data_IF_856098636505
#
_entry.id   IF_856098636505
#
_cell.length_a   1.000
_cell.length_b   1.000
_cell.length_c   1.000
_cell.angle_alpha   90.00
_cell.angle_beta   90.00
_cell.angle_gamma   90.00
#
_symmetry.space_group_name_H-M   'P 1'
#
loop_
_entity.id
_entity.type
_entity.pdbx_description
1 polymer ?
#
# COMPACT_ATOMS: atom_id res chain seq x y z
N UNK A 1 -38.28 -7.98 29.42
CA UNK A 1 -38.02 -9.44 29.84
C UNK A 1 -37.62 -9.53 31.35
N UNK A 2 -37.71 -10.90 32.28
CA UNK A 2 -37.76 -11.08 33.58
C UNK A 2 -36.50 -10.78 33.92
N UNK A 3 -35.93 -9.96 34.91
CA UNK A 3 -34.49 -10.09 35.41
C UNK A 3 -33.94 -11.17 35.71
N UNK A 4 -32.61 -12.19 34.90
CA UNK A 4 -32.65 -13.45 35.60
C UNK A 4 -31.73 -13.73 37.03
N UNK A 5 -32.75 -14.19 37.83
CA UNK A 5 -32.00 -14.66 39.07
C UNK A 5 -31.39 -16.04 38.92
N UNK A 6 -30.43 -15.55 39.74
CA UNK A 6 -29.53 -17.50 40.12
C UNK A 6 -30.20 -17.70 41.38
N UNK A 7 -30.84 -17.22 42.34
CA UNK A 7 -31.85 -17.72 43.63
C UNK A 7 -32.92 -17.06 43.43
N UNK A 8 -33.75 -17.31 43.80
CA UNK A 8 -35.09 -16.34 44.26
C UNK A 8 -35.22 -15.40 45.32
N UNK A 9 -34.44 -16.18 46.34
CA UNK A 9 -34.49 -14.83 47.55
C UNK A 9 -33.52 -14.06 47.64
N UNK A 10 -32.41 -14.57 46.82
CA UNK A 10 -30.99 -13.32 46.58
C UNK A 10 -31.10 -12.12 45.33
N UNK A 11 -31.81 -11.21 45.72
CA UNK A 11 -32.06 -10.14 44.92
C UNK A 11 -30.66 -9.43 44.44
N UNK A 12 -29.95 -9.66 45.19
CA UNK A 12 -28.27 -9.08 44.76
C UNK A 12 -27.71 -9.83 43.73
N UNK A 13 -28.14 -10.83 43.25
CA UNK A 13 -27.57 -11.74 41.98
C UNK A 13 -28.61 -12.17 41.04
N UNK A 14 -28.69 -10.55 40.77
CA UNK A 14 -29.55 -10.32 39.52
C UNK A 14 -28.65 -9.88 38.50
N UNK A 15 -28.96 -10.96 36.91
CA UNK A 15 -28.33 -10.83 35.71
C UNK A 15 -29.37 -9.55 35.24
N UNK A 16 -28.61 -8.51 34.42
CA UNK A 16 -28.94 -7.79 33.71
C UNK A 16 -29.45 -8.41 32.39
N UNK A 17 -30.54 -8.28 31.42
CA UNK A 17 -30.43 -8.76 30.37
C UNK A 17 -29.88 -8.27 29.26
N UNK A 18 -28.85 -7.38 29.23
CA UNK A 18 -28.07 -7.12 28.47
C UNK A 18 -26.15 -7.39 29.03
N UNK A 19 -25.64 -7.90 28.05
CA UNK A 19 -24.00 -8.48 28.46
C UNK A 19 -23.30 -7.43 27.31
N UNK A 20 -21.97 -7.17 27.91
CA UNK A 20 -21.31 -6.03 26.97
C UNK A 20 -20.09 -6.72 27.30
N UNK A 21 -19.01 -6.19 26.35
CA UNK A 21 -17.85 -6.35 26.72
C UNK A 21 -17.08 -5.08 26.26
N UNK A 22 -15.74 -4.51 27.17
CA UNK A 22 -15.40 -3.30 26.96
C UNK A 22 -13.85 -4.05 26.55
N UNK A 23 -12.94 -3.81 26.00
CA UNK A 23 -11.73 -3.90 24.95
C UNK A 23 -10.56 -3.39 26.07
N UNK A 24 -10.62 -1.97 26.29
CA UNK A 24 -9.73 -1.29 27.29
C UNK A 24 -10.76 -1.33 28.30
N UNK A 25 -10.00 -1.11 29.61
CA UNK A 25 -10.45 -0.40 30.85
C UNK A 25 -10.06 0.31 31.82
N UNK A 26 -8.61 0.90 31.36
CA UNK A 26 -7.95 1.49 32.26
C UNK A 26 -7.31 3.03 30.85
N UNK A 27 -8.28 3.91 31.32
CA UNK A 27 -8.25 5.50 30.71
C UNK A 27 -7.33 5.78 29.23
N UNK A 28 -7.68 4.63 28.57
CA UNK A 28 -7.53 4.63 27.15
C UNK A 28 -8.62 4.25 26.08
N UNK A 29 -8.70 5.03 25.02
CA UNK A 29 -9.30 4.45 24.40
C UNK A 29 -9.86 3.24 23.70
N UNK A 30 -10.92 3.17 23.56
CA UNK A 30 -11.41 1.42 22.81
C UNK A 30 -10.64 1.86 21.28
N UNK A 31 -9.17 1.41 21.15
CA UNK A 31 -8.95 1.46 19.44
C UNK A 31 -9.31 0.09 19.13
N UNK A 32 -9.81 0.11 18.15
CA UNK A 32 -10.23 -1.27 17.33
C UNK A 32 -8.57 -1.95 16.25
N UNK A 33 -8.19 -3.33 15.85
CA UNK A 33 -7.51 -3.39 14.90
C UNK A 33 -7.85 -2.46 13.84
N UNK A 34 -8.60 -2.47 13.14
CA UNK A 34 -8.76 -1.57 12.22
C UNK A 34 -8.34 -0.51 12.28
N UNK A 35 -8.55 0.65 13.58
CA UNK A 35 -7.88 1.44 13.63
C UNK A 35 -6.34 1.84 13.76
N UNK A 36 -5.83 0.74 14.42
CA UNK A 36 -4.33 0.57 14.13
C UNK A 36 -3.88 0.53 13.02
N UNK A 37 -4.81 -0.22 12.36
CA UNK A 37 -4.60 -0.28 10.38
C UNK A 37 -4.74 1.33 9.66
N UNK A 38 -5.38 1.75 10.41
CA UNK A 38 -5.77 2.81 9.33
C UNK A 38 -4.67 4.23 8.91
N UNK A 39 -3.27 4.14 9.45
CA UNK A 39 -2.46 5.59 9.40
C UNK A 39 -1.69 4.53 8.21
N UNK A 40 -1.61 3.30 8.10
CA UNK A 40 -0.56 2.13 7.42
C UNK A 40 -1.76 2.12 5.84
N UNK A 41 -2.67 2.16 6.05
CA UNK A 41 -3.63 2.06 5.11
C UNK A 41 -3.36 3.24 4.16
N UNK A 42 -3.77 4.38 5.19
CA UNK A 42 -3.13 5.56 4.36
C UNK A 42 -1.85 5.94 3.63
N UNK A 43 -1.35 5.34 4.49
CA UNK A 43 0.85 5.46 3.97
C UNK A 43 0.45 4.69 2.44
N UNK A 44 0.31 3.50 2.72
CA UNK A 44 -0.02 2.23 1.37
C UNK A 44 -0.67 3.08 -0.15
N UNK A 45 -2.01 3.68 0.48
CA UNK A 45 -2.79 4.43 -0.62
C UNK A 45 -1.83 5.66 -1.34
N UNK A 46 -1.28 6.18 -0.52
CA UNK A 46 -0.39 7.31 -1.31
C UNK A 46 1.03 6.74 -1.83
N UNK A 47 1.39 5.85 -1.45
CA UNK A 47 2.53 5.60 -2.14
C UNK A 47 2.19 4.73 -3.21
N UNK A 48 0.95 4.12 -3.47
CA UNK A 48 0.42 3.15 -4.38
C UNK A 48 0.24 4.10 -5.78
N UNK A 49 -0.59 5.21 -5.36
CA UNK A 49 -1.06 6.23 -6.31
C UNK A 49 0.40 6.98 -6.87
N UNK A 50 1.33 6.61 -5.68
CA UNK A 50 2.89 7.28 -6.72
C UNK A 50 3.29 6.59 -7.39
N UNK A 51 3.57 4.97 -7.05
CA UNK A 51 3.71 3.84 -8.05
C UNK A 51 3.09 4.08 -9.50
N UNK A 52 1.94 4.06 -9.28
CA UNK A 52 0.50 4.10 -10.70
C UNK A 52 1.25 5.26 -11.50
N UNK A 53 1.47 6.45 -10.71
CA UNK A 53 2.07 7.61 -11.77
C UNK A 53 3.52 7.57 -12.27
N UNK A 54 4.38 6.97 -11.71
CA UNK A 54 5.47 7.33 -11.87
C UNK A 54 5.57 5.69 -13.24
N UNK A 55 5.17 4.53 -12.73
CA UNK A 55 4.71 3.70 -14.28
C UNK A 55 3.49 4.50 -15.61
N UNK A 56 2.88 5.43 -15.55
CA UNK A 56 2.09 5.92 -16.39
C UNK A 56 3.03 6.99 -17.03
N UNK A 57 3.88 7.87 -16.09
CA UNK A 57 5.16 8.80 -16.84
C UNK A 57 6.29 8.02 -16.89
N UNK A 58 6.65 6.99 -17.23
CA UNK A 58 7.94 5.95 -17.48
C UNK A 58 7.88 6.04 -19.16
N UNK A 59 8.88 6.38 -19.84
CA UNK A 59 8.97 6.76 -21.06
C UNK A 59 10.91 6.62 -21.02
N UNK A 60 10.33 5.27 -21.39
CA UNK A 60 11.92 3.97 -21.69
C UNK A 60 13.53 5.04 -22.21
N UNK A 61 12.49 5.07 -23.54
CA UNK A 61 14.05 6.61 -24.14
C UNK A 61 13.55 7.03 -25.14
N UNK A 62 13.88 8.33 -25.08
CA UNK A 62 13.50 9.62 -26.07
C UNK A 62 14.52 9.68 -27.02
N UNK A 63 14.25 9.70 -28.46
CA UNK A 63 15.14 10.18 -29.33
C UNK A 63 15.48 11.09 -29.49
N UNK A 64 16.56 12.32 -29.36
CA UNK A 64 16.65 13.55 -29.07
C UNK A 64 17.18 13.57 -31.19
N UNK A 65 16.37 14.01 -32.04
CA UNK A 65 16.56 14.38 -33.32
C UNK A 65 16.54 16.26 -33.70
N UNK A 66 17.73 16.68 -34.61
CA UNK A 66 17.72 17.92 -35.03
C UNK A 66 16.59 18.64 -35.42
N UNK A 67 16.28 19.36 -35.37
CA UNK A 67 14.86 19.72 -36.00
C UNK A 67 15.27 20.20 -37.74
N UNK A 68 16.61 20.80 -38.10
CA UNK A 68 16.94 21.03 -39.13
C UNK A 68 16.85 19.89 -40.19
N UNK A 69 16.57 18.51 -39.84
CA UNK A 69 17.05 17.20 -40.56
C UNK A 69 15.51 16.81 -41.30
N UNK A 70 14.49 17.47 -40.20
CA UNK A 70 13.32 17.62 -41.01
C UNK A 70 12.55 17.90 -42.04
N UNK A 71 12.02 17.38 -43.30
CA UNK A 71 12.10 18.34 -44.51
C UNK A 71 10.65 19.04 -44.32
N UNK A 72 10.86 20.12 -43.92
CA UNK A 72 9.59 21.27 -44.06
C UNK A 72 8.95 20.95 -44.89
N UNK A 73 9.20 20.32 -46.48
CA UNK A 73 7.83 20.00 -46.79
C UNK A 73 6.71 19.39 -46.51
N UNK A 74 6.39 18.78 -45.40
CA UNK A 74 5.71 17.75 -44.81
C UNK A 74 4.31 18.55 -43.95
N UNK A 75 4.57 19.87 -43.54
CA UNK A 75 3.50 20.62 -42.69
C UNK A 75 3.51 19.61 -41.43
N UNK A 76 4.82 20.15 -40.75
CA UNK A 76 5.09 19.32 -39.34
C UNK A 76 4.81 20.44 -38.56
N UNK A 77 3.46 20.45 -37.87
CA UNK A 77 3.24 21.81 -36.83
C UNK A 77 4.25 21.32 -35.55
N UNK A 78 3.78 22.09 -34.56
CA UNK A 78 4.13 21.97 -32.78
C UNK A 78 3.69 20.45 -32.30
N UNK A 79 2.17 21.02 -32.68
CA UNK A 79 1.41 19.49 -32.05
C UNK A 79 1.60 18.17 -32.66
N UNK A 80 1.60 18.21 -33.87
CA UNK A 80 2.18 16.49 -34.10
C UNK A 80 3.76 16.42 -33.45
N UNK A 81 4.58 17.83 -33.44
CA UNK A 81 5.92 17.47 -32.83
C UNK A 81 5.37 16.78 -31.27
N UNK A 82 4.79 17.04 -31.00
CA UNK A 82 4.31 16.87 -29.31
C UNK A 82 3.71 15.39 -29.14
N UNK A 83 2.46 15.00 -30.65
CA UNK A 83 2.19 13.94 -30.51
C UNK A 83 3.36 12.43 -30.70
N UNK A 84 3.84 13.01 -31.90
CA UNK A 84 5.22 12.12 -32.26
C UNK A 84 5.95 11.66 -31.07
N UNK A 85 6.75 12.51 -29.72
CA UNK A 85 7.38 12.90 -28.97
C UNK A 85 6.87 12.40 -27.78
N UNK A 86 5.64 12.17 -27.68
CA UNK A 86 4.76 11.54 -26.49
C UNK A 86 4.08 10.21 -26.96
N UNK A 87 4.02 9.42 -28.17
CA UNK A 87 3.14 8.28 -28.85
C UNK A 87 4.50 7.39 -29.31
N UNK A 88 5.73 7.91 -29.61
CA UNK A 88 6.93 7.18 -30.14
C UNK A 88 8.38 7.37 -29.95
N UNK A 89 8.37 8.52 -28.43
CA UNK A 89 9.64 8.58 -27.60
C UNK A 89 10.98 10.23 -28.73
N UNK A 90 10.01 10.20 -30.14
CA UNK A 90 10.69 10.72 -30.74
C UNK A 90 10.87 12.70 -30.22
N UNK A 91 12.37 13.23 -29.98
CA UNK A 91 11.58 15.21 -29.45
C UNK A 91 13.12 15.91 -31.01
N UNK A 92 12.88 16.51 -31.24
CA UNK A 92 13.30 16.95 -32.62
C UNK A 92 13.23 18.64 -31.71
N UNK A 93 15.43 18.72 -32.17
CA UNK A 93 15.65 19.89 -31.42
C UNK A 93 16.59 20.63 -32.41
N UNK A 94 16.05 22.16 -31.98
CA UNK A 94 16.66 22.76 -33.06
C UNK A 94 17.88 23.88 -32.54
N UNK A 95 18.98 23.40 -33.04
CA UNK A 95 20.28 23.89 -33.00
C UNK A 95 20.83 25.29 -33.07
N UNK A 96 20.25 25.93 -33.96
CA UNK A 96 20.28 26.97 -35.05
C UNK A 96 19.47 28.16 -34.28
N UNK A 97 18.24 27.89 -33.64
CA UNK A 97 17.39 29.03 -33.13
C UNK A 97 18.34 30.03 -32.45
N UNK A 98 17.68 31.25 -32.76
CA UNK A 98 18.07 32.14 -32.87
C UNK A 98 18.31 32.47 -30.74
N UNK A 99 19.44 33.05 -30.45
CA UNK A 99 19.64 33.35 -28.79
C UNK A 99 20.70 32.56 -28.53
N UNK A 100 21.11 31.53 -29.00
CA UNK A 100 22.39 30.47 -28.38
C UNK A 100 23.53 30.82 -29.36
N UNK A 101 23.99 31.37 -28.49
CA UNK A 101 25.81 31.85 -28.28
C UNK A 101 25.74 30.90 -29.43
N UNK A 102 27.05 31.28 -30.70
CA UNK A 102 27.32 30.57 -32.15
C UNK A 102 28.65 29.83 -32.07
N UNK A 103 28.78 28.89 -30.97
CA UNK A 103 29.39 28.70 -30.13
C UNK A 103 28.69 27.39 -31.03
N UNK A 104 29.32 26.54 -31.96
CA UNK A 104 29.02 25.04 -33.05
C UNK A 104 29.17 24.21 -31.34
N UNK A 105 28.40 23.95 -31.27
CA UNK A 105 28.15 22.54 -30.29
C UNK A 105 27.67 21.97 -31.17
N UNK A 106 28.70 21.02 -31.83
CA UNK A 106 28.50 19.92 -32.71
C UNK A 106 27.65 18.81 -31.72
N UNK A 107 26.39 19.07 -31.90
CA UNK A 107 25.15 18.12 -31.45
C UNK A 107 25.49 16.55 -32.28
N UNK A 108 25.73 15.83 -31.67
CA UNK A 108 25.42 14.70 -32.42
C UNK A 108 24.19 14.20 -32.78
N UNK A 109 23.78 14.17 -34.29
CA UNK A 109 23.22 13.98 -34.68
C UNK A 109 21.80 13.28 -33.97
N UNK A 110 22.27 12.14 -33.45
CA UNK A 110 21.19 11.56 -32.55
C UNK A 110 21.91 11.43 -31.02
N UNK A 111 20.67 11.87 -30.54
CA UNK A 111 21.32 11.32 -29.22
C UNK A 111 19.90 10.95 -28.22
N UNK A 112 20.12 9.65 -27.33
CA UNK A 112 19.22 8.84 -26.70
C UNK A 112 19.46 9.46 -25.61
N UNK A 113 18.49 10.20 -24.88
CA UNK A 113 18.48 10.54 -23.70
C UNK A 113 17.52 9.21 -22.52
N UNK A 114 18.20 8.33 -21.99
CA UNK A 114 17.77 7.35 -20.75
C UNK A 114 16.21 7.96 -20.02
N UNK A 115 15.21 7.94 -19.95
CA UNK A 115 13.99 8.60 -19.03
C UNK A 115 13.76 7.20 -18.15
N UNK A 116 14.24 6.18 -18.36
CA UNK A 116 13.92 4.84 -17.73
C UNK A 116 13.24 4.77 -16.02
N UNK A 117 12.24 4.98 -15.74
CA UNK A 117 12.52 4.93 -14.12
C UNK A 117 12.38 3.64 -13.55
N UNK A 118 13.05 2.53 -13.91
CA UNK A 118 12.81 1.25 -13.91
C UNK A 118 13.55 0.69 -12.58
N UNK A 119 14.55 1.90 -11.68
CA UNK A 119 14.68 1.77 -10.27
C UNK A 119 14.39 2.13 -9.49
N UNK A 120 13.89 3.18 -9.95
CA UNK A 120 12.91 4.07 -8.93
C UNK A 120 11.49 3.53 -8.62
N UNK A 121 10.86 2.70 -9.57
CA UNK A 121 9.27 1.81 -9.70
C UNK A 121 10.00 0.97 -8.69
N UNK A 122 11.19 0.25 -9.44
CA UNK A 122 11.52 -1.15 -8.14
C UNK A 122 11.84 -0.83 -6.81
N UNK A 123 12.34 0.55 -6.34
CA UNK A 123 12.34 0.95 -4.95
C UNK A 123 11.52 1.25 -4.64
N UNK A 124 10.11 1.82 -5.08
CA UNK A 124 8.93 2.36 -4.79
C UNK A 124 8.31 0.80 -4.33
N UNK A 125 7.94 0.19 -5.20
CA UNK A 125 7.57 -1.48 -4.89
C UNK A 125 8.08 -2.09 -3.78
N UNK A 126 9.87 -2.00 -3.21
CA UNK A 126 10.19 -2.45 -2.50
C UNK A 126 9.58 -1.99 -0.62
N UNK A 127 9.32 -0.47 -1.32
CA UNK A 127 9.19 0.21 0.02
C UNK A 127 7.12 -0.12 0.37
N UNK A 128 6.67 -0.35 -0.43
CA UNK A 128 5.17 -0.76 -0.40
C UNK A 128 5.00 -2.38 -0.01
N UNK A 129 5.92 -2.98 0.01
CA UNK A 129 5.97 -4.43 0.58
C UNK A 129 6.71 -4.14 1.94
N UNK A 130 7.31 -3.45 2.78
CA UNK A 130 8.54 -3.32 3.96
C UNK A 130 7.30 -2.31 4.38
N UNK A 131 6.06 -1.68 3.68
CA UNK A 131 4.71 -1.04 4.65
C UNK A 131 4.00 -2.26 4.84
N UNK A 132 3.57 -3.20 3.72
CA UNK A 132 2.71 -4.08 4.32
C UNK A 132 3.27 -4.89 5.23
N UNK A 133 4.55 -5.26 5.45
CA UNK A 133 5.08 -6.33 6.33
C UNK A 133 5.24 -5.61 7.47
N UNK A 134 5.50 -4.65 7.91
CA UNK A 134 5.06 -3.54 9.13
C UNK A 134 3.62 -3.31 9.71
N UNK A 135 2.94 -3.41 8.52
CA UNK A 135 1.61 -3.27 8.98
C UNK A 135 0.70 -5.03 9.28
N UNK A 136 1.84 -5.50 8.90
CA UNK A 136 0.84 -7.25 9.25
C UNK A 136 1.66 -7.53 10.30
N UNK A 137 3.06 -6.87 11.30
CA UNK A 137 3.68 -6.80 12.14
C UNK A 137 2.95 -6.56 13.38
N UNK A 138 2.19 -5.36 12.76
CA UNK A 138 1.45 -4.40 14.12
C UNK A 138 -0.22 -4.71 14.58
N UNK A 139 -0.60 -5.36 13.28
CA UNK A 139 -1.68 -6.02 13.64
C UNK A 139 -1.44 -7.62 14.26
N UNK A 140 -0.71 -8.14 14.12
CA UNK A 140 -0.37 -9.34 14.80
C UNK A 140 -1.14 -10.42 13.84
N UNK A 141 -1.06 -9.97 12.55
CA UNK A 141 -1.80 -11.05 11.26
C UNK A 141 -0.47 -11.47 10.17
N UNK A 142 0.45 -11.95 10.60
CA UNK A 142 1.15 -12.97 9.62
C UNK A 142 1.08 -13.50 8.21
N UNK A 143 1.75 -13.23 7.22
CA UNK A 143 1.35 -14.47 6.32
C UNK A 143 1.35 -15.53 6.57
N UNK A 144 1.99 -16.60 6.70
CA UNK A 144 1.71 -17.71 7.65
C UNK A 144 0.28 -18.07 8.12
N UNK A 145 0.14 -17.31 8.91
CA UNK A 145 -1.43 -17.03 9.50
C UNK A 145 -2.91 -17.02 8.85
N UNK A 146 -2.16 -16.06 7.47
CA UNK A 146 -3.41 -16.46 6.48
C UNK A 146 -3.36 -17.06 5.40
N UNK A 147 -2.09 -18.31 5.68
CA UNK A 147 -1.85 -19.58 4.57
C UNK A 147 -0.78 -19.23 3.79
N UNK A 148 -0.35 -18.35 3.41
CA UNK A 148 0.42 -17.52 2.33
C UNK A 148 2.18 -18.52 2.65
N UNK A 149 2.47 -19.65 2.61
CA UNK A 149 3.86 -20.58 3.24
C UNK A 149 4.45 -20.64 1.86
N UNK A 150 5.53 -20.02 1.75
CA UNK A 150 6.84 -20.49 0.83
C UNK A 150 7.21 -22.19 0.85
N UNK A 151 7.24 -22.55 0.01
CA UNK A 151 7.74 -23.56 -0.49
C UNK A 151 9.26 -23.75 0.38
N UNK A 152 9.93 -23.08 0.20
CA UNK A 152 11.00 -22.74 0.96
C UNK A 152 11.23 -22.48 2.41
N UNK A 153 10.06 -22.34 3.27
CA UNK A 153 9.75 -22.33 4.92
C UNK A 153 9.79 -23.42 5.45
N UNK A 154 10.61 -23.76 6.31
CA UNK A 154 10.95 -24.95 7.12
C UNK A 154 9.02 -24.91 8.19
N UNK A 155 8.37 -26.16 8.42
CA UNK A 155 7.81 -26.52 9.45
C UNK A 155 7.63 -25.70 10.09
N UNK A 156 8.77 -25.90 10.88
CA UNK A 156 9.25 -25.87 12.41
C UNK A 156 9.22 -23.81 12.24
N UNK A 157 9.76 -23.39 11.26
CA UNK A 157 9.53 -21.73 11.07
C UNK A 157 8.12 -21.22 10.86
N UNK A 158 7.49 -21.94 10.73
CA UNK A 158 6.39 -21.46 9.72
C UNK A 158 4.93 -21.65 11.23
N UNK A 159 5.37 -22.73 11.84
CA UNK A 159 4.60 -22.80 13.32
C UNK A 159 4.90 -22.45 14.57
N UNK A 160 5.87 -21.59 14.66
CA UNK A 160 6.18 -20.62 15.06
C UNK A 160 6.33 -19.14 15.17
N UNK A 161 6.26 -18.81 13.83
CA UNK A 161 5.87 -17.46 13.23
C UNK A 161 4.03 -17.13 13.60
N UNK A 162 3.28 -18.33 13.13
CA UNK A 162 1.84 -18.66 13.57
C UNK A 162 1.44 -18.25 14.95
N UNK A 163 2.13 -19.19 15.88
CA UNK A 163 2.45 -18.94 17.33
C UNK A 163 2.54 -17.91 17.87
N UNK A 164 3.65 -17.15 17.49
CA UNK A 164 3.79 -15.99 17.81
C UNK A 164 2.99 -14.66 17.41
N UNK A 165 2.59 -14.89 15.96
CA UNK A 165 1.42 -13.89 15.48
C UNK A 165 -0.05 -14.14 16.15
N UNK A 166 -0.54 -15.53 16.57
CA UNK A 166 -1.44 -15.56 17.86
C UNK A 166 -1.66 -15.30 18.80
N UNK A 167 -0.22 -14.98 19.68
CA UNK A 167 -0.07 -14.50 20.72
C UNK A 167 -0.36 -13.00 21.22
N UNK A 168 -0.15 -12.24 20.04
CA UNK A 168 -0.24 -11.15 19.60
C UNK A 168 -2.02 -10.60 20.11
N UNK A 169 -3.35 -11.24 18.98
CA UNK A 169 -4.27 -11.35 18.92
C UNK A 169 -4.97 -12.00 20.44
N UNK A 170 -4.94 -12.54 20.64
CA UNK A 170 -5.13 -14.49 21.67
C UNK A 170 -5.89 -13.59 22.39
N UNK A 171 -5.16 -12.14 23.55
CA UNK A 171 -6.35 -11.42 24.22
C UNK A 171 -7.51 -10.85 23.64
N UNK A 172 -7.81 -10.47 22.26
CA UNK A 172 -8.61 -9.93 21.74
C UNK A 172 -9.79 -11.42 21.80
N UNK A 173 -9.03 -12.39 21.01
CA UNK A 173 -10.13 -13.14 20.74
C UNK A 173 -10.71 -14.32 22.21
N UNK A 174 -10.02 -14.41 23.31
CA UNK A 174 -9.92 -14.56 24.69
C UNK A 174 -11.46 -14.06 25.10
N UNK A 175 -10.99 -12.43 25.09
CA UNK A 175 -12.13 -11.86 25.75
C UNK A 175 -13.59 -11.63 24.51
N UNK A 176 -13.29 -12.03 23.96
CA UNK A 176 -14.72 -12.49 22.44
C UNK A 176 -15.34 -13.34 23.12
N UNK A 177 -14.52 -14.67 23.48
CA UNK A 177 -15.31 -15.77 23.60
C UNK A 177 -15.55 -15.91 25.40
N UNK A 178 -15.07 -15.20 26.23
CA UNK A 178 -15.60 -14.14 27.35
C UNK A 178 -16.99 -14.32 27.22
N UNK A 179 -17.08 -13.08 25.93
CA UNK A 179 -18.55 -12.14 25.87
C UNK A 179 -19.57 -13.20 25.39
N UNK A 180 -18.82 -14.71 24.32
CA UNK A 180 -19.92 -15.27 23.89
C UNK A 180 -20.59 -16.50 24.91
N UNK A 181 -19.69 -16.85 25.74
CA UNK A 181 -19.70 -17.67 27.08
C UNK A 181 -21.26 -17.06 28.07
N UNK A 182 -20.92 -15.36 28.37
CA UNK A 182 -21.95 -14.89 28.77
C UNK A 182 -23.21 -14.68 28.41
N UNK A 183 -22.99 -14.99 26.75
CA UNK A 183 -24.30 -14.36 26.06
C UNK A 183 -25.25 -15.94 25.59
N UNK A 184 -24.36 -17.36 26.07
CA UNK A 184 -25.04 -18.26 26.03
C UNK A 184 -25.61 -19.03 27.22
N UNK A 185 -24.68 -18.38 28.24
CA UNK A 185 -25.41 -18.72 30.03
C UNK A 185 -26.72 -17.75 30.28
N UNK A 186 -26.51 -16.73 29.56
CA UNK A 186 -28.07 -15.89 29.20
C UNK A 186 -28.85 -16.32 28.87
N UNK A 187 -29.07 -16.85 27.70
CA UNK A 187 -30.17 -17.67 27.34
C UNK A 187 -30.43 -18.98 27.61
N UNK A 188 -30.13 -19.52 28.64
CA UNK A 188 -30.40 -20.79 29.36
C UNK A 188 -31.29 -20.32 30.91
#
# INVERSE_FOLDING_TARGET
HPVQRNEMNNLSVCKLPYNGRVYSNRHSDNISIISMGLPYQVLYNVFHYRLELSIAKNKDKIMLMEMNTIPKRHGWDEEKFMYYADAMGYAFIDSTAEGKNNERVSFNQYQVLDMSLGQYIAAQFQLLQAIKAEWEENIGVSRQRKGQVKTSDGVGSTERAVFQSSVISEEIFRRFETFLEREYAGLI
#
